data_IF_852903067979
#
_entry.id   IF_852903067979
#
_cell.length_a   1.000
_cell.length_b   1.000
_cell.length_c   1.000
_cell.angle_alpha   90.00
_cell.angle_beta   90.00
_cell.angle_gamma   90.00
#
_symmetry.space_group_name_H-M   'P 1'
#
loop_
_entity.id
_entity.type
_entity.pdbx_description
1 polymer ?
#
# COMPACT_ATOMS: atom_id res chain seq x y z
N UNK A 1 -2.76 20.20 -21.08
CA UNK A 1 -2.77 19.96 -19.64
C UNK A 1 -2.73 18.59 -20.03
N UNK A 2 -1.75 18.14 -19.02
CA UNK A 2 -1.52 16.52 -18.99
C UNK A 2 -2.84 15.36 -18.29
N UNK A 3 -3.23 14.15 -18.90
CA UNK A 3 -4.36 13.60 -18.46
C UNK A 3 -4.16 13.20 -17.35
N UNK A 4 -5.48 12.72 -15.90
CA UNK A 4 -5.11 12.33 -14.67
C UNK A 4 -4.43 11.46 -14.91
N UNK A 5 -4.64 10.41 -15.58
CA UNK A 5 -4.45 8.85 -16.15
C UNK A 5 -2.71 9.05 -16.32
N UNK A 6 -2.49 10.04 -16.42
CA UNK A 6 -0.74 10.37 -17.08
C UNK A 6 -0.05 10.45 -15.43
N UNK A 7 -0.10 10.61 -14.35
CA UNK A 7 -0.11 10.74 -13.07
C UNK A 7 0.87 9.69 -12.48
N UNK A 8 -0.64 9.14 -12.07
CA UNK A 8 -0.25 7.61 -10.89
C UNK A 8 1.33 6.87 -11.51
N UNK A 9 2.09 6.83 -10.93
CA UNK A 9 3.30 5.89 -10.70
C UNK A 9 4.05 5.78 -12.22
N UNK A 10 3.96 7.17 -12.98
CA UNK A 10 4.65 7.31 -13.89
C UNK A 10 6.21 6.96 -13.58
N UNK A 11 6.52 5.70 -14.14
CA UNK A 11 7.61 5.51 -14.63
C UNK A 11 8.13 4.21 -13.86
N UNK A 12 7.05 4.11 -13.25
CA UNK A 12 7.29 2.83 -11.91
C UNK A 12 5.83 1.86 -11.78
N UNK A 13 5.22 1.85 -13.17
CA UNK A 13 4.04 1.02 -13.72
C UNK A 13 4.49 -0.27 -13.73
N UNK A 14 5.52 -0.90 -14.70
CA UNK A 14 6.22 -1.81 -15.22
C UNK A 14 6.52 -2.93 -14.07
N UNK A 15 7.01 -2.33 -13.06
CA UNK A 15 7.40 -2.51 -11.55
C UNK A 15 6.20 -2.83 -10.95
N UNK A 16 5.40 -2.35 -10.42
CA UNK A 16 3.98 -1.92 -10.24
C UNK A 16 2.97 -3.32 -10.18
N UNK A 17 3.08 -3.57 -12.10
CA UNK A 17 2.15 -4.56 -12.50
C UNK A 17 3.12 -6.10 -12.40
N UNK A 18 4.40 -6.14 -12.24
CA UNK A 18 4.83 -7.31 -11.56
C UNK A 18 4.35 -7.93 -10.50
N UNK A 19 4.64 -6.45 -9.34
CA UNK A 19 4.08 -7.16 -8.02
C UNK A 19 2.95 -7.63 -8.00
N UNK A 20 2.37 -6.86 -8.36
CA UNK A 20 0.53 -7.36 -8.57
C UNK A 20 0.19 -8.72 -9.09
N UNK A 21 1.12 -9.19 -10.33
CA UNK A 21 0.97 -10.52 -10.80
C UNK A 21 1.85 -11.36 -10.19
N UNK A 22 3.06 -10.76 -9.34
CA UNK A 22 3.73 -11.96 -8.45
C UNK A 22 2.83 -12.46 -7.16
N UNK A 23 1.58 -11.46 -6.60
CA UNK A 23 0.57 -11.84 -5.62
C UNK A 23 -0.67 -12.37 -6.33
N UNK A 24 -0.56 -12.75 -7.08
CA UNK A 24 -1.94 -13.09 -8.07
C UNK A 24 -3.16 -12.37 -8.40
N UNK A 25 -2.84 -10.86 -8.37
CA UNK A 25 -3.92 -9.75 -8.56
C UNK A 25 -3.96 -9.67 -9.80
N UNK A 26 -2.97 -9.47 -10.87
CA UNK A 26 -2.58 -9.82 -12.32
C UNK A 26 -2.22 -11.15 -13.11
N UNK A 27 -2.83 -11.45 -14.11
CA UNK A 27 -2.47 -12.51 -15.05
C UNK A 27 -0.69 -11.89 -15.06
N UNK A 28 0.30 -13.58 -15.22
CA UNK A 28 1.39 -13.22 -15.79
C UNK A 28 1.65 -12.96 -17.31
N UNK A 29 1.03 -13.39 -17.91
CA UNK A 29 0.42 -12.88 -19.13
C UNK A 29 0.36 -11.80 -19.39
N UNK A 30 -0.44 -10.63 -19.15
CA UNK A 30 -0.39 -9.33 -18.46
C UNK A 30 0.63 -8.48 -19.08
N UNK A 31 0.10 -7.27 -20.74
CA UNK A 31 1.58 -6.72 -20.67
C UNK A 31 1.45 -5.38 -19.86
N UNK A 32 2.72 -4.62 -20.33
CA UNK A 32 2.35 -3.20 -19.63
C UNK A 32 1.88 -2.16 -20.51
N UNK A 33 1.17 -2.34 -21.81
CA UNK A 33 0.26 -1.70 -22.36
C UNK A 33 -1.36 -2.05 -21.67
N UNK A 34 -1.50 -3.23 -21.71
CA UNK A 34 -2.41 -3.69 -21.01
C UNK A 34 -2.96 -3.11 -19.64
N UNK A 35 -1.87 -3.20 -18.82
CA UNK A 35 -1.87 -2.78 -17.27
C UNK A 35 -1.99 -1.74 -16.98
N UNK A 36 -1.33 -0.67 -18.35
CA UNK A 36 -1.52 0.99 -18.95
C UNK A 36 -2.86 0.95 -18.54
N UNK A 37 -4.11 0.69 -19.16
CA UNK A 37 -5.46 0.50 -19.52
C UNK A 37 -6.19 0.69 -18.26
N UNK A 38 -5.69 0.10 -16.92
CA UNK A 38 -6.05 0.31 -16.01
C UNK A 38 -6.10 1.25 -15.22
N UNK A 39 -5.37 2.83 -15.82
CA UNK A 39 -5.30 3.93 -15.11
C UNK A 39 -6.53 5.01 -15.49
N UNK A 40 -7.29 4.26 -17.04
CA UNK A 40 -8.23 4.92 -17.59
C UNK A 40 -9.63 5.10 -16.57
N UNK A 41 -10.18 6.23 -17.30
CA UNK A 41 -11.33 6.61 -16.42
C UNK A 41 -12.69 5.50 -16.33
N UNK A 42 -12.19 4.66 -17.81
CA UNK A 42 -13.65 3.48 -18.03
C UNK A 42 -13.16 2.20 -17.08
N UNK A 43 -11.98 2.08 -16.38
CA UNK A 43 -11.70 0.82 -15.37
C UNK A 43 -12.36 0.71 -14.08
N UNK A 44 -13.17 -0.46 -14.16
CA UNK A 44 -13.99 -0.58 -12.82
C UNK A 44 -13.35 -1.74 -11.74
N UNK A 45 -12.43 -2.51 -11.86
CA UNK A 45 -12.10 -3.45 -10.89
C UNK A 45 -10.66 -2.73 -10.36
N UNK A 46 -9.83 -1.87 -11.20
CA UNK A 46 -9.20 -1.08 -10.50
C UNK A 46 -8.96 0.45 -10.10
N UNK A 47 -8.19 0.50 -8.45
CA UNK A 47 -8.01 2.15 -8.52
C UNK A 47 -7.11 2.37 -8.16
N UNK A 48 -6.35 3.35 -8.23
CA UNK A 48 -5.50 4.27 -7.66
C UNK A 48 -5.79 5.19 -6.76
N UNK A 49 -4.76 5.10 -5.79
CA UNK A 49 -5.02 6.39 -4.92
C UNK A 49 -3.35 6.65 -3.77
N UNK A 50 -3.70 8.03 -2.99
CA UNK A 50 -2.70 8.12 -2.31
C UNK A 50 -3.15 8.24 -1.00
N UNK A 51 -2.37 7.85 0.11
CA UNK A 51 -2.87 7.97 1.50
C UNK A 51 -3.37 8.96 2.38
N UNK A 52 -2.26 9.85 1.35
CA UNK A 52 -1.89 11.38 1.72
C UNK A 52 -2.38 12.19 0.52
N UNK A 53 -3.56 12.79 0.36
CA UNK A 53 -3.60 13.61 -1.30
C UNK A 53 -2.43 14.81 -1.21
N UNK A 54 -2.35 15.34 -0.62
CA UNK A 54 -1.36 16.77 -0.26
C UNK A 54 0.16 16.05 -0.46
N UNK A 55 0.83 16.95 -2.00
CA UNK A 55 2.23 16.37 -1.51
C UNK A 55 2.53 16.86 -0.20
N UNK A 56 3.89 15.88 0.57
CA UNK A 56 4.76 16.00 1.42
C UNK A 56 5.78 16.22 0.69
N UNK A 57 6.60 17.05 1.67
CA UNK A 57 8.24 17.28 1.80
C UNK A 57 8.75 17.49 3.29
N UNK A 58 10.06 16.94 3.34
CA UNK A 58 10.18 16.76 4.84
C UNK A 58 11.86 17.60 4.77
N UNK A 59 12.21 18.77 5.26
CA UNK A 59 13.41 19.30 5.45
C UNK A 59 14.61 18.33 6.42
N UNK A 60 15.65 18.06 5.23
CA UNK A 60 16.62 17.10 5.62
C UNK A 60 17.16 18.03 6.74
N UNK A 61 17.72 17.70 7.84
CA UNK A 61 18.47 18.87 8.38
C UNK A 61 20.08 18.94 7.94
N UNK A 62 20.67 17.72 7.41
CA UNK A 62 22.22 17.46 6.82
C UNK A 62 22.25 18.06 5.64
N UNK A 63 21.55 18.43 4.68
CA UNK A 63 21.67 18.45 3.61
C UNK A 63 20.72 20.16 3.03
N UNK A 64 19.92 20.38 4.59
CA UNK A 64 19.19 21.73 4.73
C UNK A 64 18.23 22.04 3.04
N UNK A 65 17.95 21.14 2.59
CA UNK A 65 16.91 20.91 1.58
C UNK A 65 15.44 19.88 1.92
N UNK A 66 14.90 20.71 1.14
CA UNK A 66 13.03 19.98 1.19
C UNK A 66 13.10 18.61 0.49
N UNK A 67 13.25 17.53 1.01
CA UNK A 67 13.24 16.64 0.08
C UNK A 67 11.28 15.44 -0.02
N UNK A 68 10.93 15.35 -0.68
CA UNK A 68 9.71 14.27 -1.19
C UNK A 68 9.98 12.65 -1.12
N UNK A 69 11.18 12.43 -1.12
CA UNK A 69 11.26 10.93 -1.42
C UNK A 69 11.88 10.65 0.17
N UNK A 70 11.86 8.89 0.45
CA UNK A 70 12.64 8.55 1.43
C UNK A 70 11.78 8.47 2.50
N UNK A 71 12.06 8.94 3.68
CA UNK A 71 11.59 8.64 4.83
C UNK A 71 10.42 9.58 5.28
N UNK A 72 10.24 10.30 4.40
CA UNK A 72 8.78 11.17 4.16
C UNK A 72 7.73 10.54 4.46
N UNK A 73 7.41 9.40 4.29
CA UNK A 73 5.61 8.82 4.42
C UNK A 73 5.82 8.35 6.29
N UNK A 74 7.17 7.48 6.22
CA UNK A 74 7.10 7.23 7.73
C UNK A 74 7.57 7.97 8.62
N UNK A 75 8.03 9.14 8.54
CA UNK A 75 7.99 10.00 9.70
C UNK A 75 6.66 11.16 9.26
N UNK A 76 6.03 11.16 8.57
CA UNK A 76 4.43 11.71 8.37
C UNK A 76 3.45 11.63 9.62
N UNK A 77 3.79 9.81 9.81
CA UNK A 77 2.54 9.29 11.09
C UNK A 77 2.78 9.86 12.33
N UNK A 78 4.64 10.78 12.76
CA UNK A 78 5.47 10.82 14.11
C UNK A 78 5.39 12.56 14.12
N UNK A 79 5.13 13.26 13.03
CA UNK A 79 5.95 14.70 12.93
C UNK A 79 4.17 15.37 12.95
N UNK A 80 4.63 16.99 13.07
CA UNK A 80 3.32 17.52 13.07
C UNK A 80 2.47 17.10 11.96
N UNK A 81 2.83 16.98 10.28
CA UNK A 81 2.05 16.49 9.36
C UNK A 81 1.21 15.29 9.71
N UNK A 82 0.98 14.73 10.56
CA UNK A 82 0.34 13.53 11.36
C UNK A 82 -1.45 13.67 10.82
N UNK A 83 -1.51 14.93 11.38
CA UNK A 83 -3.00 15.43 11.37
C UNK A 83 -3.14 15.43 9.77
N UNK A 84 -2.66 15.61 8.79
CA UNK A 84 -2.96 15.84 7.60
C UNK A 84 -3.20 14.52 6.94
N UNK A 85 -2.41 13.61 7.36
CA UNK A 85 -2.16 12.63 7.50
C UNK A 85 -3.83 11.55 7.85
N UNK A 86 -3.74 11.72 9.01
CA UNK A 86 -5.34 11.09 9.86
C UNK A 86 -6.50 12.16 9.08
N UNK A 87 -6.33 13.30 8.77
CA UNK A 87 -7.27 13.89 8.23
C UNK A 87 -7.89 13.25 6.85
N UNK A 88 -7.10 13.11 5.53
CA UNK A 88 -7.12 12.19 4.77
C UNK A 88 -7.44 11.25 4.72
N UNK A 89 -6.80 10.05 5.24
CA UNK A 89 -7.33 8.74 5.92
C UNK A 89 -8.53 8.89 5.98
N UNK A 90 -8.94 9.08 7.41
CA UNK A 90 -10.41 9.85 7.81
C UNK A 90 -11.16 9.86 6.50
N UNK A 91 -11.17 10.82 5.31
CA UNK A 91 -12.25 11.90 4.82
C UNK A 91 -12.03 10.34 3.64
N UNK A 92 -11.22 9.65 3.26
CA UNK A 92 -11.63 8.91 2.41
C UNK A 92 -11.38 7.52 2.44
N UNK A 93 -11.12 7.18 3.49
CA UNK A 93 -11.30 5.56 3.78
C UNK A 93 -12.45 4.85 4.72
N UNK A 94 -12.82 6.45 5.63
CA UNK A 94 -14.19 5.53 6.67
C UNK A 94 -15.31 5.03 6.05
N UNK A 95 -15.13 5.18 4.83
CA UNK A 95 -16.01 4.38 3.90
C UNK A 95 -16.10 4.25 2.80
N UNK A 96 -16.01 2.79 2.54
CA UNK A 96 -15.57 1.67 1.09
C UNK A 96 -16.38 1.68 0.67
N UNK A 97 -16.21 1.66 -1.18
CA UNK A 97 -17.47 0.92 -1.92
C UNK A 97 -17.65 -0.56 -1.55
N UNK A 98 -18.97 -0.57 -1.55
CA UNK A 98 -19.02 -2.33 -1.31
C UNK A 98 -18.69 -3.34 -2.18
N UNK A 99 -18.43 -3.30 -3.34
CA UNK A 99 -17.58 -4.05 -4.34
C UNK A 99 -16.14 -4.02 -3.62
N UNK A 100 -15.66 -3.11 -3.09
CA UNK A 100 -14.21 -3.26 -2.60
C UNK A 100 -13.38 -4.16 -1.63
N UNK A 101 -12.84 -5.62 -2.58
CA UNK A 101 -12.15 -6.64 -1.50
C UNK A 101 -11.00 -6.38 -1.41
N UNK A 102 -10.26 -5.56 -2.04
CA UNK A 102 -8.48 -5.81 -1.65
C UNK A 102 -8.16 -3.84 -1.71
N UNK A 103 -7.08 -3.63 -0.70
CA UNK A 103 -6.54 -2.83 -0.60
C UNK A 103 -5.24 -2.76 -0.37
N UNK A 104 -4.12 -2.67 -1.31
CA UNK A 104 -2.78 -2.89 -1.83
C UNK A 104 -2.05 -1.37 -1.63
N UNK A 105 -1.16 -1.62 -0.11
CA UNK A 105 -0.41 -0.68 0.35
C UNK A 105 0.97 -1.15 0.01
N UNK A 106 1.64 0.51 -0.64
CA UNK A 106 3.01 0.33 -1.17
C UNK A 106 3.60 0.55 0.22
N UNK A 107 4.75 -0.30 0.36
CA UNK A 107 5.67 -0.35 1.64
C UNK A 107 5.67 -1.35 2.33
N UNK A 108 6.96 -1.74 2.68
CA UNK A 108 6.65 -3.04 3.84
C UNK A 108 7.55 -2.64 4.88
N UNK A 109 8.19 -1.32 5.20
CA UNK A 109 8.87 -1.10 6.35
C UNK A 109 8.13 -1.27 7.91
N UNK A 110 8.87 -2.16 8.59
CA UNK A 110 7.75 -1.82 9.72
C UNK A 110 7.40 -1.32 10.22
N UNK A 111 7.93 0.21 10.50
CA UNK A 111 7.44 1.33 11.24
C UNK A 111 6.15 1.82 10.20
N UNK A 112 6.40 2.14 9.11
CA UNK A 112 5.54 2.71 8.12
C UNK A 112 3.88 0.82 8.19
N UNK A 113 4.28 -0.55 7.90
CA UNK A 113 3.34 -0.94 8.43
C UNK A 113 2.13 -1.07 9.74
N UNK A 114 3.37 -0.88 11.01
CA UNK A 114 2.66 -0.28 12.20
C UNK A 114 2.06 0.72 12.35
N UNK A 115 1.98 2.03 11.74
CA UNK A 115 1.86 3.22 12.03
C UNK A 115 0.05 2.98 11.01
N UNK A 116 0.26 2.81 9.50
CA UNK A 116 -1.16 2.44 9.03
C UNK A 116 -1.40 1.59 9.52
N UNK A 117 -1.45 -0.03 10.64
CA UNK A 117 -1.99 -0.48 11.16
C UNK A 117 -2.83 0.21 12.24
N UNK A 118 -1.87 0.87 12.49
CA UNK A 118 -2.84 2.13 13.97
C UNK A 118 -4.00 2.51 13.33
N UNK A 119 -3.30 3.48 12.47
CA UNK A 119 -4.32 4.63 11.64
C UNK A 119 -5.76 3.87 11.00
N UNK A 120 -5.90 2.51 10.49
CA UNK A 120 -6.93 2.12 10.27
C UNK A 120 -7.62 1.21 10.86
N UNK A 121 -7.05 0.45 12.22
CA UNK A 121 -7.50 0.31 13.18
C UNK A 121 -8.38 1.12 14.37
N UNK A 122 -7.90 3.37 14.18
CA UNK A 122 -8.40 3.35 14.41
C UNK A 122 -9.99 4.08 13.81
N UNK A 123 -9.77 3.89 12.35
CA UNK A 123 -10.74 4.42 11.62
C UNK A 123 -12.38 2.86 11.57
N UNK A 124 -11.63 1.53 11.70
CA UNK A 124 -12.49 1.02 11.43
C UNK A 124 -12.65 -0.16 12.91
N UNK A 125 -12.64 0.38 14.28
CA UNK A 125 -12.09 -0.34 15.18
C UNK A 125 -12.92 -1.78 15.65
N UNK A 126 -14.05 -1.54 15.08
CA UNK A 126 -14.91 -3.48 15.00
C UNK A 126 -14.93 -3.68 14.44
N UNK A 127 -14.19 -3.91 13.22
CA UNK A 127 -14.29 -4.61 11.88
C UNK A 127 -13.01 -5.05 11.81
N UNK A 128 -11.85 -4.75 12.54
CA UNK A 128 -10.15 -4.27 12.28
C UNK A 128 -10.26 -5.83 13.04
N UNK A 129 -8.82 -7.00 12.55
CA UNK A 129 -8.51 -8.00 12.43
C UNK A 129 -7.06 -8.49 11.81
N UNK A 130 -6.32 -8.65 12.95
CA UNK A 130 -4.99 -8.53 12.35
C UNK A 130 -4.31 -9.95 11.61
N UNK A 131 -3.93 -10.15 10.16
CA UNK A 131 -3.67 -11.46 9.66
C UNK A 131 -2.29 -12.53 9.88
N UNK A 132 -1.61 -10.77 9.64
CA UNK A 132 -0.02 -11.52 9.96
C UNK A 132 1.20 -10.01 9.80
N UNK A 133 2.22 -10.16 9.73
CA UNK A 133 3.12 -8.62 10.00
C UNK A 133 2.59 -7.27 8.93
N UNK A 134 2.32 -8.07 7.96
CA UNK A 134 1.67 -7.36 6.22
C UNK A 134 0.64 -7.39 6.29
N UNK A 135 -0.86 -7.80 6.84
CA UNK A 135 -2.07 -7.75 6.47
C UNK A 135 -3.00 -7.81 7.35
N UNK A 136 -4.10 -7.32 7.17
CA UNK A 136 -5.38 -6.97 7.86
C UNK A 136 -6.55 -6.95 7.21
N UNK A 137 -7.59 -7.42 8.05
CA UNK A 137 -8.73 -6.93 7.78
C UNK A 137 -9.53 -5.83 8.27
N UNK A 138 -10.28 -4.90 7.91
CA UNK A 138 -10.71 -3.67 8.23
C UNK A 138 -12.23 -3.44 7.36
N UNK A 139 -13.29 -2.90 7.85
CA UNK A 139 -14.34 -2.62 6.27
C UNK A 139 -14.78 -3.66 5.97
N UNK A 140 -14.67 -5.13 5.58
CA UNK A 140 -14.77 -6.26 4.91
C UNK A 140 -13.75 -5.99 4.18
N UNK A 141 -12.96 -5.78 4.26
CA UNK A 141 -11.76 -5.49 2.98
C UNK A 141 -10.39 -5.93 3.41
N UNK A 142 -9.76 -6.97 2.85
CA UNK A 142 -7.98 -7.37 2.76
C UNK A 142 -7.38 -6.20 2.44
N UNK A 143 -6.56 -5.59 3.55
CA UNK A 143 -5.15 -4.46 3.47
C UNK A 143 -4.16 -5.08 3.58
N UNK A 144 -3.43 -5.20 2.60
CA UNK A 144 -2.60 -6.05 2.32
C UNK A 144 -1.37 -4.95 1.85
N UNK A 145 -0.16 -4.99 2.67
CA UNK A 145 1.04 -4.02 2.19
C UNK A 145 2.29 -5.37 1.32
N UNK A 146 2.95 -4.40 0.26
CA UNK A 146 3.83 -5.01 -0.94
C UNK A 146 4.61 -4.22 -0.78
N UNK A 147 5.56 -4.87 -1.08
CA UNK A 147 7.01 -3.21 -2.34
C UNK A 147 6.46 -2.70 -2.76
N UNK A 148 7.31 -1.14 -2.63
CA UNK A 148 7.41 -0.03 -2.97
C UNK A 148 7.94 -0.20 -4.70
N UNK A 149 7.13 0.34 -5.27
CA UNK A 149 7.60 0.21 -6.84
C UNK A 149 8.27 0.94 -7.37
N UNK A 150 8.84 1.74 -6.64
CA UNK A 150 10.09 3.28 -7.15
C UNK A 150 11.22 2.19 -7.29
N UNK A 151 12.02 2.56 -8.36
CA UNK A 151 13.26 2.17 -8.88
C UNK A 151 14.41 2.68 -7.71
N UNK A 152 14.28 3.47 -6.64
CA UNK A 152 15.04 3.81 -5.60
C UNK A 152 15.35 2.26 -4.42
N UNK A 153 13.99 1.82 -4.64
CA UNK A 153 13.38 0.87 -3.46
C UNK A 153 14.58 -0.45 -3.06
N UNK A 154 15.83 -0.78 -2.67
CA UNK A 154 16.65 -1.48 -2.49
C UNK A 154 16.33 -2.64 -2.15
N UNK A 155 14.91 -2.75 -1.56
CA UNK A 155 14.41 -3.91 -1.29
C UNK A 155 13.68 -4.89 -2.06
N UNK A 156 13.29 -4.41 -3.17
CA UNK A 156 12.15 -4.78 -4.50
C UNK A 156 13.06 -5.85 -4.61
N UNK A 157 14.07 -5.89 -5.37
CA UNK A 157 14.72 -7.69 -5.79
C UNK A 157 14.42 -8.28 -5.23
N UNK A 158 14.73 -8.40 -3.68
CA UNK A 158 14.80 -9.35 -2.74
C UNK A 158 13.14 -9.77 -2.48
N UNK A 159 12.33 -8.85 -2.18
CA UNK A 159 10.83 -9.14 -1.74
C UNK A 159 10.72 -9.84 -3.56
N UNK A 160 10.61 -9.68 -4.35
CA UNK A 160 10.32 -10.52 -5.84
C UNK A 160 11.01 -11.45 -6.19
N UNK A 161 11.81 -11.93 -5.06
CA UNK A 161 12.95 -13.41 -5.53
C UNK A 161 11.78 -14.07 -3.69
N UNK A 162 11.55 -13.25 -2.64
CA UNK A 162 11.09 -14.30 -2.02
C UNK A 162 12.70 -14.82 -1.06
N UNK A 163 13.72 -13.75 -1.04
CA UNK A 163 14.42 -14.29 -0.62
C UNK A 163 14.68 -14.53 1.25
N UNK A 164 14.45 -15.84 1.55
CA UNK A 164 14.27 -15.71 2.76
C UNK A 164 15.44 -15.64 4.16
N UNK A 165 16.54 -15.29 3.46
CA UNK A 165 17.67 -14.54 4.14
C UNK A 165 17.32 -13.23 4.59
N UNK A 166 16.31 -12.26 3.58
CA UNK A 166 15.73 -11.30 4.10
C UNK A 166 14.43 -10.88 4.32
N UNK A 167 14.16 -10.36 5.67
CA UNK A 167 13.08 -10.37 6.06
C UNK A 167 12.19 -9.42 4.88
N UNK A 168 11.94 -9.24 3.69
CA UNK A 168 11.61 -8.15 2.92
C UNK A 168 10.94 -9.60 1.86
N UNK A 169 11.69 -10.92 1.92
CA UNK A 169 11.20 -12.11 1.47
C UNK A 169 10.08 -12.77 1.69
N UNK A 170 10.15 -12.89 3.17
CA UNK A 170 9.29 -13.57 3.95
C UNK A 170 7.90 -12.72 3.84
N UNK A 171 8.04 -11.59 3.91
CA UNK A 171 6.80 -10.60 3.77
C UNK A 171 5.80 -10.71 2.20
N UNK A 172 6.57 -11.31 1.35
CA UNK A 172 5.78 -11.49 0.05
C UNK A 172 5.09 -12.62 0.16
N UNK A 173 5.64 -13.92 1.09
CA UNK A 173 4.60 -15.12 1.47
C UNK A 173 3.57 -14.91 2.59
N UNK A 174 3.59 -13.88 3.34
CA UNK A 174 2.65 -13.75 4.18
C UNK A 174 1.48 -12.73 2.95
N UNK A 175 2.13 -11.76 2.39
CA UNK A 175 0.83 -11.33 1.72
C UNK A 175 0.06 -11.80 0.42
N UNK A 176 0.66 -12.89 0.25
CA UNK A 176 0.27 -13.86 -0.72
C UNK A 176 -0.84 -15.12 0.18
N UNK A 177 0.04 -15.01 1.28
CA UNK A 177 -1.63 -16.16 2.14
C UNK A 177 -2.68 -15.19 2.78
N UNK A 178 -2.21 -13.71 2.66
CA UNK A 178 -3.96 -13.02 3.52
C UNK A 178 -4.21 -13.01 2.28
N UNK A 179 -3.72 -13.06 0.78
CA UNK A 179 -5.01 -12.75 -0.29
C UNK A 179 -5.63 -13.94 -0.68
N UNK A 180 -5.08 -15.19 -0.18
CA UNK A 180 -5.79 -16.26 -0.16
C UNK A 180 -7.13 -16.80 0.32
N UNK A 181 -7.07 -15.63 1.54
CA UNK A 181 -8.06 -15.78 2.58
C UNK A 181 -9.14 -15.64 2.07
N UNK A 182 -10.40 -16.36 2.23
CA UNK A 182 -11.62 -16.09 1.80
C UNK A 182 -12.40 -15.19 2.83
N UNK A 183 -11.87 -15.18 4.27
CA UNK A 183 -12.79 -14.50 5.71
C UNK A 183 -11.38 -14.17 6.34
N UNK A 184 -11.83 -13.09 7.01
CA UNK A 184 -11.04 -13.09 8.05
C UNK A 184 -10.30 -14.20 9.09
N UNK A 185 -9.21 -14.68 9.57
CA UNK A 185 -8.88 -15.53 10.37
C UNK A 185 -9.74 -15.56 12.17
N UNK A 186 -10.42 -16.91 12.31
CA UNK A 186 -11.41 -16.46 13.89
C UNK A 186 -10.17 -16.31 14.92
N UNK A 187 -10.01 -14.68 15.28
CA UNK A 187 -9.21 -14.52 16.42
C UNK A 187 -9.88 -14.00 17.02
N UNK A 188 -9.77 -14.31 18.34
CA UNK A 188 -10.50 -13.11 19.89
C UNK A 188 -10.66 -12.35 19.68
N UNK A 189 -11.96 -11.78 19.95
CA UNK A 189 -12.12 -9.93 19.84
C UNK A 189 -11.78 -10.06 21.50
N UNK A 190 -10.43 -9.37 21.17
CA UNK A 190 -9.60 -8.22 22.49
C UNK A 190 -10.56 -7.06 22.80
N UNK A 191 -11.98 -7.52 23.40
CA UNK A 191 -12.88 -6.55 23.72
C UNK A 191 -12.22 -5.27 25.19
#
# INVERSE_FOLDING_TARGET
MGKFEDVPFKKARGRLRSILCRIGLLDQAETDEEFDKRFEATERDFAFGSLVRCSLSRMNSKTGRYECTGQVMTKAFSEPVSTVVRCCARTYLSTLPAKLQVIILLGTAAGYIKDCKKLIRSIHPRSFVEVNDVAYWAAGVKWVHVTHPSGMNGYYGKWMSADKTDASGAKREDAIYALSLKSPPKGERLG
#
